data_IF_489779146833
#
_entry.id   IF_489779146833
#
_cell.length_a   1.000
_cell.length_b   1.000
_cell.length_c   1.000
_cell.angle_alpha   90.00
_cell.angle_beta   90.00
_cell.angle_gamma   90.00
#
_symmetry.space_group_name_H-M   'P 1'
#
loop_
_entity.id
_entity.type
_entity.pdbx_description
1 polymer ?
#
# COMPACT_ATOMS: atom_id res chain seq x y z
N UNK A 1 56.77 22.67 -7.30
CA UNK A 1 56.77 24.35 -8.51
C UNK A 1 55.59 24.02 -9.36
N UNK A 2 55.66 25.41 -9.01
CA UNK A 2 54.10 25.86 -9.75
C UNK A 2 53.85 26.18 -10.97
N UNK A 3 52.42 26.21 -11.43
CA UNK A 3 51.84 26.89 -12.23
C UNK A 3 50.63 27.13 -12.47
N UNK A 4 49.70 28.30 -11.71
CA UNK A 4 49.01 29.07 -12.67
C UNK A 4 48.47 28.73 -13.92
N UNK A 5 47.53 28.97 -14.07
CA UNK A 5 46.64 29.41 -15.40
C UNK A 5 45.19 29.62 -15.38
N UNK A 6 44.62 30.59 -14.88
CA UNK A 6 43.72 32.02 -15.42
C UNK A 6 42.28 31.48 -16.02
N UNK A 7 41.70 32.30 -15.78
CA UNK A 7 40.33 32.87 -16.00
C UNK A 7 40.15 32.85 -17.10
N UNK A 8 39.10 32.65 -17.93
CA UNK A 8 37.84 33.79 -18.61
C UNK A 8 36.63 33.70 -19.04
N UNK A 9 36.15 34.80 -18.37
CA UNK A 9 34.79 35.14 -18.18
C UNK A 9 34.22 35.88 -19.63
N UNK A 10 33.88 35.67 -20.49
CA UNK A 10 32.93 36.34 -21.58
C UNK A 10 31.11 36.40 -21.53
N UNK A 11 31.14 37.47 -21.09
CA UNK A 11 30.12 38.45 -21.13
C UNK A 11 29.32 38.75 -22.36
N UNK A 12 28.82 38.75 -23.03
CA UNK A 12 27.87 40.06 -24.11
C UNK A 12 26.59 39.94 -23.77
N UNK A 13 25.69 41.08 -23.74
CA UNK A 13 24.80 41.80 -23.69
C UNK A 13 24.50 41.78 -25.10
N UNK A 14 22.73 42.01 -25.18
CA UNK A 14 22.52 42.61 -25.85
C UNK A 14 21.58 41.92 -27.25
N UNK A 15 19.39 42.56 -27.08
CA UNK A 15 18.93 43.43 -28.06
C UNK A 15 18.13 43.11 -27.83
N UNK A 16 17.14 44.59 -27.24
CA UNK A 16 15.63 44.68 -27.24
C UNK A 16 15.31 44.61 -28.63
N UNK A 17 14.09 44.65 -29.34
CA UNK A 17 13.46 45.52 -30.51
C UNK A 17 11.68 44.83 -29.68
N UNK A 18 11.24 46.18 -29.37
CA UNK A 18 9.89 46.11 -29.22
C UNK A 18 9.28 46.63 -31.02
N UNK A 19 7.94 46.43 -31.15
CA UNK A 19 7.05 47.18 -32.06
C UNK A 19 5.96 46.46 -32.43
N UNK A 20 4.65 46.15 -32.39
CA UNK A 20 4.26 47.38 -32.07
C UNK A 20 2.64 47.17 -32.78
N UNK A 21 1.12 46.90 -31.97
CA UNK A 21 -0.24 47.78 -32.40
C UNK A 21 -0.46 47.15 -33.45
N UNK A 22 -1.92 46.98 -33.79
CA UNK A 22 -2.64 47.01 -34.45
C UNK A 22 -4.57 46.02 -33.52
N UNK A 23 -5.00 47.52 -33.25
CA UNK A 23 -6.20 47.76 -33.17
C UNK A 23 -7.29 47.18 -34.76
N UNK A 24 -8.24 46.66 -34.51
CA UNK A 24 -9.70 46.16 -35.49
C UNK A 24 -10.40 46.39 -34.52
N UNK A 25 -11.72 46.81 -34.57
CA UNK A 25 -12.78 47.09 -34.32
C UNK A 25 -13.87 46.37 -35.39
N UNK A 26 -15.39 46.32 -34.67
CA UNK A 26 -16.30 46.21 -35.45
C UNK A 26 -17.09 44.87 -36.30
N UNK A 27 -18.08 44.37 -36.25
CA UNK A 27 -19.52 44.93 -35.83
C UNK A 27 -20.58 43.60 -35.49
N UNK A 28 -20.99 43.73 -34.98
CA UNK A 28 -21.92 43.27 -34.64
C UNK A 28 -23.32 42.57 -35.61
N UNK A 29 -23.89 41.34 -35.69
CA UNK A 29 -25.12 41.04 -36.57
C UNK A 29 -25.70 40.07 -35.77
N UNK A 30 -27.11 40.94 -35.65
CA UNK A 30 -28.29 40.20 -34.64
C UNK A 30 -28.76 39.73 -36.17
N UNK A 31 -29.36 38.19 -35.63
CA UNK A 31 -29.77 37.18 -37.10
C UNK A 31 -30.65 35.71 -35.97
N UNK A 32 -31.89 36.57 -35.83
CA UNK A 32 -32.62 35.00 -35.41
C UNK A 32 -32.87 34.40 -36.69
N UNK A 33 -33.23 32.83 -36.23
CA UNK A 33 -33.50 32.01 -37.86
C UNK A 33 -33.76 30.89 -37.16
N UNK A 34 -35.22 30.28 -36.68
CA UNK A 34 -35.85 29.39 -36.67
C UNK A 34 -35.71 28.52 -37.94
N UNK A 35 -35.51 27.33 -37.11
CA UNK A 35 -36.40 25.92 -37.68
C UNK A 35 -35.25 24.93 -37.92
N UNK A 36 -35.34 23.76 -37.36
CA UNK A 36 -35.65 22.61 -37.32
C UNK A 36 -34.11 21.73 -37.97
N UNK A 37 -34.27 20.69 -36.67
CA UNK A 37 -32.50 19.58 -37.43
C UNK A 37 -32.28 19.02 -36.03
N UNK A 38 -32.79 18.00 -35.84
CA UNK A 38 -32.44 17.12 -34.94
C UNK A 38 -30.78 16.11 -35.31
N UNK A 39 -30.42 16.40 -35.09
CA UNK A 39 -29.07 15.94 -34.62
C UNK A 39 -28.18 15.58 -33.19
N UNK A 40 -28.48 14.07 -33.08
CA UNK A 40 -28.08 13.53 -32.16
C UNK A 40 -26.58 13.55 -32.01
N UNK A 41 -25.96 15.04 -31.33
CA UNK A 41 -24.87 14.86 -31.03
C UNK A 41 -24.56 13.90 -29.44
N UNK A 42 -24.36 12.81 -29.42
CA UNK A 42 -23.91 12.69 -27.96
C UNK A 42 -22.85 12.85 -27.57
N UNK A 43 -23.73 13.68 -26.84
CA UNK A 43 -23.10 14.22 -25.27
C UNK A 43 -22.31 13.24 -24.46
N UNK A 44 -21.11 12.71 -24.68
CA UNK A 44 -20.03 12.12 -23.67
C UNK A 44 -20.79 12.76 -22.27
N UNK A 45 -21.18 12.55 -21.58
CA UNK A 45 -21.82 12.54 -20.40
C UNK A 45 -20.24 12.17 -19.36
N UNK A 46 -19.53 13.82 -19.16
CA UNK A 46 -19.11 13.74 -18.12
C UNK A 46 -19.75 13.83 -16.99
N UNK A 47 -20.60 13.48 -16.51
CA UNK A 47 -21.43 13.46 -15.25
C UNK A 47 -20.68 14.31 -14.16
N UNK A 48 -21.09 15.41 -13.76
CA UNK A 48 -20.87 16.10 -12.93
C UNK A 48 -20.84 14.98 -11.47
N UNK A 49 -19.81 14.62 -10.71
CA UNK A 49 -19.81 13.76 -9.89
C UNK A 49 -19.55 14.31 -8.50
N UNK A 50 -20.73 14.56 -7.61
CA UNK A 50 -20.80 15.44 -6.57
C UNK A 50 -19.77 14.63 -5.58
N UNK A 51 -18.76 14.44 -5.76
CA UNK A 51 -17.66 14.46 -4.97
C UNK A 51 -16.56 15.69 -4.82
N UNK A 52 -16.44 15.62 -3.76
CA UNK A 52 -15.49 17.01 -3.13
C UNK A 52 -14.19 17.03 -3.86
N UNK A 53 -12.95 15.83 -4.22
CA UNK A 53 -12.02 15.49 -4.75
C UNK A 53 -12.58 14.07 -6.09
N UNK A 54 -12.41 14.00 -7.20
CA UNK A 54 -12.64 13.20 -7.78
C UNK A 54 -11.53 12.38 -8.72
N UNK A 55 -10.55 12.68 -8.56
CA UNK A 55 -9.21 12.31 -8.65
C UNK A 55 -8.20 11.94 -7.32
N UNK A 56 -8.11 11.26 -7.26
CA UNK A 56 -7.44 11.06 -6.25
C UNK A 56 -5.79 9.77 -6.02
N UNK A 57 -4.68 9.88 -5.64
CA UNK A 57 -3.61 8.84 -5.44
C UNK A 57 -3.79 7.75 -4.71
N UNK A 58 -3.56 6.66 -4.93
CA UNK A 58 -3.30 5.47 -3.79
C UNK A 58 -2.27 5.20 -4.14
N UNK A 59 -1.20 5.07 -3.04
CA UNK A 59 -0.36 4.41 -2.83
C UNK A 59 -0.04 2.97 -1.81
N UNK A 60 0.85 1.98 -2.56
CA UNK A 60 0.69 0.49 -1.97
C UNK A 60 2.25 0.20 -1.65
N UNK A 61 2.34 -1.18 -0.98
CA UNK A 61 3.70 -1.87 -1.14
C UNK A 61 3.18 -3.50 -2.16
N UNK A 62 4.12 -3.46 -2.36
CA UNK A 62 4.12 -4.61 -3.60
C UNK A 62 4.14 -5.81 -3.35
N UNK A 63 2.62 -6.31 -3.22
CA UNK A 63 2.01 -7.58 -2.16
C UNK A 63 0.60 -7.93 -3.57
N UNK A 64 0.22 -8.96 -3.48
CA UNK A 64 -0.70 -9.44 -3.78
C UNK A 64 -2.01 -8.86 -2.80
N UNK A 65 -1.90 -8.44 -1.55
CA UNK A 65 -2.65 -7.96 -0.96
C UNK A 65 -3.84 -6.84 -1.72
N UNK A 66 -3.47 -6.29 -2.85
CA UNK A 66 -3.69 -5.22 -3.16
C UNK A 66 -4.32 -5.49 -4.57
N UNK A 67 -4.73 -7.39 -4.39
CA UNK A 67 -5.37 -7.41 -6.32
C UNK A 67 -6.79 -6.89 -5.94
N UNK A 68 -7.58 -6.75 -5.29
CA UNK A 68 -8.54 -5.96 -5.13
C UNK A 68 -8.59 -4.30 -5.58
N UNK A 69 -7.58 -4.23 -5.46
CA UNK A 69 -7.66 -2.46 -5.92
C UNK A 69 -7.40 -2.06 -7.32
N UNK A 70 -6.47 -3.36 -7.93
CA UNK A 70 -6.08 -3.41 -9.41
C UNK A 70 -7.59 -3.99 -10.16
N UNK A 71 -8.08 -4.77 -9.40
CA UNK A 71 -9.99 -5.41 -9.90
C UNK A 71 -10.46 -4.72 -10.02
N UNK A 72 -10.47 -3.63 -9.05
CA UNK A 72 -11.69 -2.26 -9.10
C UNK A 72 -11.31 -1.14 -10.12
N UNK A 73 -10.16 -1.03 -10.71
CA UNK A 73 -9.43 -0.32 -11.60
C UNK A 73 -9.69 -0.54 -12.41
N UNK A 74 -9.32 -2.10 -13.10
CA UNK A 74 -9.97 -2.77 -14.39
C UNK A 74 -11.14 -3.07 -14.98
N UNK A 75 -11.57 -3.41 -13.73
CA UNK A 75 -13.58 -3.24 -14.26
C UNK A 75 -14.07 -1.82 -14.48
N UNK A 76 -13.97 -1.43 -14.02
CA UNK A 76 -14.38 0.17 -13.98
C UNK A 76 -15.11 0.83 -12.81
N UNK A 77 -15.00 0.47 -11.32
CA UNK A 77 -15.27 0.59 -10.50
C UNK A 77 -15.17 1.30 -9.33
N UNK A 78 -14.00 1.92 -9.82
CA UNK A 78 -13.80 3.24 -9.66
C UNK A 78 -14.53 4.57 -10.39
N UNK A 79 -14.56 4.08 -11.67
CA UNK A 79 -15.16 4.83 -12.43
C UNK A 79 -16.81 5.10 -12.63
N UNK A 80 -17.32 3.73 -11.84
CA UNK A 80 -18.54 3.98 -11.68
C UNK A 80 -19.39 4.68 -10.97
N UNK A 81 -18.65 4.79 -9.51
CA UNK A 81 -18.63 5.85 -8.72
C UNK A 81 -17.78 7.36 -8.48
N UNK A 82 -17.54 7.41 -9.95
CA UNK A 82 -16.87 8.66 -10.58
C UNK A 82 -15.75 9.09 -9.83
N UNK A 83 -15.00 8.23 -9.78
CA UNK A 83 -13.40 8.00 -9.44
C UNK A 83 -12.46 7.90 -10.23
N UNK A 84 -11.27 8.93 -10.34
CA UNK A 84 -10.08 8.69 -11.15
C UNK A 84 -9.06 8.22 -10.25
N UNK A 85 -8.87 7.13 -10.34
CA UNK A 85 -7.36 6.52 -9.48
C UNK A 85 -6.04 6.11 -9.98
N UNK A 86 -5.50 7.39 -9.74
CA UNK A 86 -3.77 6.64 -9.72
C UNK A 86 -3.24 5.77 -8.77
N UNK A 87 -2.56 5.01 -9.03
CA UNK A 87 -2.44 4.08 -8.26
C UNK A 87 -0.32 3.91 -8.51
N UNK A 88 -0.28 4.23 -7.34
CA UNK A 88 1.24 3.82 -7.33
C UNK A 88 1.67 3.08 -6.58
N UNK A 89 3.54 2.26 -6.84
CA UNK A 89 3.88 1.69 -6.07
C UNK A 89 5.16 2.77 -5.40
N UNK A 90 5.07 1.93 -3.53
CA UNK A 90 5.80 2.60 -2.47
C UNK A 90 7.11 0.99 -2.32
N UNK A 91 8.25 1.37 -1.77
CA UNK A 91 9.30 0.49 -1.10
C UNK A 91 8.74 -0.61 -0.03
N UNK A 92 7.74 0.20 0.78
CA UNK A 92 7.37 -0.39 1.93
C UNK A 92 6.02 0.32 1.97
N UNK A 93 5.06 -0.73 3.02
CA UNK A 93 4.41 -0.15 4.10
C UNK A 93 4.51 1.46 4.49
N UNK A 94 5.47 1.42 5.48
CA UNK A 94 5.96 2.11 6.53
C UNK A 94 6.04 3.66 4.58
N UNK A 95 7.04 3.11 3.88
CA UNK A 95 7.49 4.48 2.86
C UNK A 95 5.93 5.03 2.23
N UNK A 96 4.89 3.98 1.88
CA UNK A 96 3.42 4.80 1.61
C UNK A 96 2.92 5.37 2.83
N UNK A 97 2.61 5.02 3.78
CA UNK A 97 2.30 6.22 5.20
C UNK A 97 3.37 6.94 5.27
N UNK A 98 4.65 7.41 5.02
CA UNK A 98 5.09 8.63 4.28
C UNK A 98 4.51 9.20 3.25
N UNK A 99 4.36 8.70 2.43
CA UNK A 99 3.84 9.46 1.16
C UNK A 99 2.86 10.45 1.69
N UNK A 100 1.41 9.32 2.27
CA UNK A 100 0.62 10.07 2.67
C UNK A 100 0.77 11.74 3.84
N UNK A 101 1.75 10.73 4.73
CA UNK A 101 1.79 12.14 5.54
C UNK A 101 2.41 13.31 4.95
N UNK A 102 3.03 13.23 3.90
CA UNK A 102 3.53 14.21 2.94
C UNK A 102 3.11 14.89 2.11
N UNK A 103 1.64 14.31 1.55
CA UNK A 103 0.72 14.72 0.71
C UNK A 103 0.80 13.98 -0.46
N UNK A 104 1.87 13.09 -0.87
CA UNK A 104 2.10 12.73 -2.05
C UNK A 104 0.95 11.90 -2.31
N UNK A 105 0.29 11.43 -1.46
CA UNK A 105 -0.77 10.13 -1.59
C UNK A 105 -2.15 10.86 -0.60
N UNK A 106 -3.23 10.35 -1.60
CA UNK A 106 -4.54 10.65 -0.80
C UNK A 106 -5.10 9.39 0.39
N UNK A 107 -5.05 8.39 -0.17
CA UNK A 107 -5.14 6.81 0.29
C UNK A 107 -3.93 6.13 -0.06
N UNK A 108 -3.35 5.07 1.29
CA UNK A 108 -2.44 4.56 0.70
C UNK A 108 -2.63 3.03 2.18
N UNK A 109 -2.27 1.59 1.02
CA UNK A 109 -2.27 0.34 1.16
C UNK A 109 -0.72 0.23 2.72
N UNK A 110 -1.21 -0.12 3.35
CA UNK A 110 -0.07 -0.38 4.39
C UNK A 110 -0.63 -1.20 5.62
N UNK A 111 0.18 -2.13 6.28
CA UNK A 111 0.21 -2.68 7.57
C UNK A 111 -0.46 -1.83 8.15
N UNK A 112 -1.14 -1.85 9.18
CA UNK A 112 -2.04 -1.36 10.44
C UNK A 112 -0.72 -0.82 11.19
N UNK A 113 0.53 -1.15 11.69
CA UNK A 113 1.18 -1.20 12.49
C UNK A 113 2.08 0.39 12.48
N UNK A 114 1.91 0.76 11.25
CA UNK A 114 2.41 2.63 10.93
C UNK A 114 1.12 3.73 11.30
N UNK A 115 0.12 2.80 10.80
CA UNK A 115 -0.84 3.88 11.08
C UNK A 115 -0.85 3.94 12.39
N UNK A 116 -1.31 3.65 13.43
CA UNK A 116 -1.22 3.35 14.79
C UNK A 116 -0.33 3.71 15.42
N UNK A 117 1.27 3.75 14.99
CA UNK A 117 2.78 3.99 15.40
C UNK A 117 2.53 5.58 15.13
N UNK A 118 1.75 5.92 13.74
CA UNK A 118 1.75 7.85 13.27
C UNK A 118 0.93 8.49 14.52
N UNK A 119 -0.52 7.78 14.90
CA UNK A 119 -1.67 8.44 16.02
C UNK A 119 -0.82 8.09 17.13
N UNK A 120 0.21 7.29 17.88
CA UNK A 120 0.34 7.10 18.61
C UNK A 120 1.63 8.24 19.34
N UNK A 121 2.04 8.75 18.08
CA UNK A 121 3.34 9.62 18.23
C UNK A 121 2.39 11.28 18.07
N UNK A 122 1.51 11.09 17.25
CA UNK A 122 1.23 12.68 17.14
C UNK A 122 1.43 12.61 16.13
N UNK A 123 2.16 11.74 15.03
CA UNK A 123 2.67 12.60 13.87
C UNK A 123 1.84 12.81 12.48
N UNK A 124 0.90 12.32 12.84
CA UNK A 124 -0.40 12.47 11.77
C UNK A 124 -1.64 12.22 12.55
N UNK A 125 -2.97 12.60 12.12
CA UNK A 125 -3.79 11.70 12.41
C UNK A 125 -4.95 10.51 11.06
N UNK A 126 -4.90 9.66 11.49
CA UNK A 126 -4.82 8.40 10.55
C UNK A 126 -6.20 7.63 10.73
N UNK A 127 -6.74 7.79 9.60
CA UNK A 127 -8.63 7.14 9.79
C UNK A 127 -8.17 5.87 8.46
N UNK A 128 -8.66 4.82 9.19
CA UNK A 128 -8.70 3.47 8.23
C UNK A 128 -9.94 3.61 7.38
N UNK A 129 -9.77 3.64 5.98
CA UNK A 129 -10.62 4.19 5.14
C UNK A 129 -11.56 2.19 5.21
N UNK A 130 -10.93 1.96 4.52
CA UNK A 130 -11.00 0.05 4.21
C UNK A 130 -10.03 -0.93 4.13
N UNK A 131 -10.32 -2.46 4.82
CA UNK A 131 -10.03 -3.18 5.46
C UNK A 131 -9.55 -3.94 4.09
N UNK A 132 -8.04 -4.61 3.91
CA UNK A 132 -7.95 -5.31 2.98
C UNK A 132 -7.48 -6.52 3.08
N UNK A 133 -6.65 -7.14 3.95
CA UNK A 133 -6.45 -8.43 3.97
C UNK A 133 -6.03 -8.76 5.86
N UNK A 134 -6.25 -10.42 6.02
CA UNK A 134 -5.88 -11.05 7.17
C UNK A 134 -5.02 -11.73 6.82
N UNK A 135 -3.95 -11.92 7.62
CA UNK A 135 -3.22 -13.36 8.07
C UNK A 135 -3.66 -14.60 7.39
N UNK A 136 -3.70 -15.69 6.54
CA UNK A 136 -3.80 -16.95 6.10
C UNK A 136 -3.07 -17.86 5.96
N UNK A 137 -3.25 -19.20 6.28
CA UNK A 137 -1.98 -19.99 6.15
C UNK A 137 -1.33 -20.06 5.27
N UNK A 138 -0.02 -19.80 5.58
CA UNK A 138 1.07 -20.07 4.09
C UNK A 138 0.49 -18.72 3.73
N UNK A 139 0.83 -17.44 4.00
CA UNK A 139 0.69 -16.53 2.78
C UNK A 139 1.66 -15.32 3.70
N UNK A 140 1.79 -15.63 4.74
CA UNK A 140 2.96 -14.98 5.26
C UNK A 140 4.07 -15.67 6.19
N UNK A 141 5.51 -16.16 5.92
CA UNK A 141 5.81 -16.71 6.68
C UNK A 141 7.29 -16.46 6.63
N UNK A 142 8.00 -16.96 8.04
CA UNK A 142 9.42 -16.62 8.35
C UNK A 142 10.57 -17.77 7.65
N UNK A 143 11.21 -17.42 6.47
CA UNK A 143 11.71 -18.15 5.76
C UNK A 143 13.09 -18.40 6.09
N UNK A 144 13.85 -19.61 6.08
CA UNK A 144 15.18 -19.68 5.57
C UNK A 144 15.60 -20.63 4.86
N UNK A 145 17.38 -20.62 5.00
CA UNK A 145 17.80 -21.56 3.31
C UNK A 145 17.54 -22.75 3.53
N UNK A 146 16.98 -23.29 2.84
CA UNK A 146 16.77 -25.17 2.45
C UNK A 146 17.89 -25.48 2.85
N UNK A 147 18.33 -26.34 3.53
CA UNK A 147 19.23 -27.46 4.06
C UNK A 147 20.57 -27.01 4.82
N UNK A 148 20.05 -25.41 5.33
CA UNK A 148 21.00 -24.60 6.04
C UNK A 148 20.87 -25.02 7.81
N UNK A 149 21.75 -24.61 8.74
CA UNK A 149 21.19 -24.49 10.30
C UNK A 149 20.35 -24.28 10.89
N UNK A 150 19.04 -23.12 9.67
CA UNK A 150 17.81 -22.76 10.77
C UNK A 150 16.86 -23.42 10.15
N UNK A 151 16.29 -24.36 10.71
CA UNK A 151 15.27 -25.61 10.69
C UNK A 151 13.64 -25.03 11.40
N UNK A 152 13.98 -24.29 12.28
CA UNK A 152 12.92 -23.64 13.18
C UNK A 152 12.81 -22.53 14.18
N UNK A 153 12.22 -22.01 14.50
CA UNK A 153 12.01 -20.62 15.39
C UNK A 153 12.98 -20.60 16.84
N UNK A 154 13.28 -22.27 17.38
CA UNK A 154 14.22 -21.88 18.29
C UNK A 154 16.22 -22.02 17.97
N UNK A 155 15.85 -21.66 16.55
CA UNK A 155 17.41 -21.32 16.11
C UNK A 155 17.55 -20.16 16.09
N UNK A 156 16.55 -19.35 16.31
CA UNK A 156 16.10 -18.04 16.32
C UNK A 156 17.53 -16.57 17.19
N UNK A 157 17.19 -17.14 18.00
CA UNK A 157 18.08 -16.20 19.06
C UNK A 157 19.66 -16.17 18.66
N UNK A 158 20.20 -14.60 18.94
CA UNK A 158 20.77 -13.72 18.25
C UNK A 158 21.29 -13.66 16.87
N UNK A 159 20.50 -14.08 16.08
CA UNK A 159 20.54 -14.44 14.44
C UNK A 159 20.08 -13.24 14.22
N UNK A 160 20.70 -12.74 12.78
CA UNK A 160 20.28 -11.58 11.75
C UNK A 160 18.79 -12.17 10.96
N UNK A 161 17.77 -11.32 11.40
CA UNK A 161 16.57 -11.38 10.88
C UNK A 161 16.16 -10.53 9.55
N UNK A 162 15.86 -10.85 8.38
CA UNK A 162 15.51 -10.08 7.59
C UNK A 162 13.96 -9.37 7.76
N UNK A 163 13.20 -7.98 7.27
CA UNK A 163 12.12 -7.71 7.35
C UNK A 163 12.11 -6.73 6.62
N UNK A 164 11.06 -6.31 5.92
CA UNK A 164 10.85 -5.78 5.08
C UNK A 164 10.77 -3.66 5.55
N UNK A 165 10.54 -3.77 7.16
CA UNK A 165 10.98 -2.30 7.63
C UNK A 165 10.80 -2.70 9.05
N UNK A 166 11.31 -2.27 10.08
CA UNK A 166 11.11 -2.42 11.10
C UNK A 166 9.88 -1.46 11.98
N UNK A 167 9.31 -1.96 13.46
CA UNK A 167 8.20 -0.93 13.86
C UNK A 167 7.14 -1.49 12.75
N UNK A 168 7.06 -2.83 11.72
CA UNK A 168 6.19 -2.42 11.09
C UNK A 168 5.52 -4.10 11.91
N UNK A 169 4.13 -4.89 11.36
CA UNK A 169 3.72 -5.81 11.56
C UNK A 169 4.87 -6.78 10.92
N UNK A 170 6.02 -6.68 10.28
CA UNK A 170 6.96 -7.87 9.38
C UNK A 170 7.98 -8.13 11.07
N UNK A 171 8.22 -7.38 11.82
CA UNK A 171 9.26 -7.40 12.98
C UNK A 171 8.32 -7.86 14.43
N UNK A 172 6.78 -7.26 14.14
CA UNK A 172 6.25 -7.50 15.54
C UNK A 172 5.46 -9.32 15.62
N UNK A 173 5.02 -9.70 14.29
CA UNK A 173 4.52 -11.17 14.38
C UNK A 173 5.81 -11.61 14.80
N UNK A 174 7.20 -11.49 14.12
CA UNK A 174 7.78 -13.14 14.40
C UNK A 174 8.63 -12.59 15.71
N UNK A 175 8.81 -11.19 16.28
CA UNK A 175 8.22 -11.23 18.39
C UNK A 175 7.29 -11.69 19.08
N UNK A 176 6.34 -12.03 18.29
CA UNK A 176 5.14 -12.59 18.97
C UNK A 176 4.90 -14.05 19.12
N UNK A 177 5.76 -14.43 17.70
CA UNK A 177 6.27 -15.93 17.73
C UNK A 177 7.20 -16.72 18.29
N UNK A 178 8.35 -15.73 18.54
CA UNK A 178 9.18 -15.90 19.58
C UNK A 178 8.87 -16.20 20.97
N UNK A 179 8.15 -15.25 21.07
CA UNK A 179 7.82 -15.13 22.75
C UNK A 179 6.71 -16.00 22.78
N UNK A 180 6.02 -16.68 22.08
CA UNK A 180 4.86 -18.11 22.54
C UNK A 180 5.90 -19.26 22.28
N UNK A 181 7.06 -18.95 21.74
CA UNK A 181 7.69 -20.55 22.16
C UNK A 181 9.02 -20.09 22.92
N UNK A 182 8.75 -19.08 23.88
CA UNK A 182 9.71 -18.69 25.04
C UNK A 182 11.11 -18.31 24.73
N UNK A 183 11.31 -17.63 23.45
CA UNK A 183 12.41 -17.28 23.11
C UNK A 183 12.57 -15.59 23.56
N UNK A 184 14.00 -15.33 23.43
CA UNK A 184 14.25 -13.96 23.90
C UNK A 184 14.57 -13.16 22.20
N UNK A 185 13.33 -12.58 22.07
CA UNK A 185 13.42 -11.94 20.42
C UNK A 185 14.12 -10.18 20.80
N UNK A 186 14.50 -9.55 21.99
CA UNK A 186 15.55 -8.96 22.14
C UNK A 186 16.79 -9.30 21.77
N UNK A 187 17.18 -10.54 21.87
CA UNK A 187 18.71 -11.07 20.91
C UNK A 187 19.13 -11.15 19.51
N UNK A 188 17.65 -10.67 18.56
CA UNK A 188 17.35 -10.54 17.01
C UNK A 188 18.13 -9.26 17.11
N UNK A 189 19.34 -9.31 16.08
CA UNK A 189 19.25 -8.56 14.83
C UNK A 189 18.19 -8.06 13.86
N UNK A 190 17.54 -7.20 14.00
CA UNK A 190 16.55 -6.78 12.68
C UNK A 190 17.74 -6.40 11.60
N UNK A 191 17.21 -6.95 10.64
CA UNK A 191 17.95 -6.06 9.12
C UNK A 191 16.93 -6.13 8.40
N UNK A 192 17.31 -4.44 7.65
CA UNK A 192 15.72 -4.18 6.94
C UNK A 192 16.32 -4.36 5.56
N UNK A 193 15.80 -5.26 4.69
CA UNK A 193 16.20 -5.95 3.34
C UNK A 193 14.06 -6.07 2.66
N UNK A 194 14.24 -5.53 1.72
CA UNK A 194 12.80 -5.73 0.93
C UNK A 194 12.56 -6.65 0.79
N UNK A 195 11.22 -6.92 0.66
CA UNK A 195 10.41 -8.42 0.17
C UNK A 195 10.81 -8.75 -0.83
N UNK A 196 11.40 -8.32 -2.52
CA UNK A 196 11.63 -8.96 -3.29
C UNK A 196 13.76 -9.59 -3.25
N UNK A 197 14.19 -8.74 -2.42
CA UNK A 197 15.38 -9.12 -2.16
C UNK A 197 15.54 -10.20 -0.84
N UNK A 198 14.73 -10.63 -0.27
CA UNK A 198 14.90 -11.37 1.13
C UNK A 198 14.94 -12.53 0.91
N UNK A 199 14.57 -13.44 -0.21
CA UNK A 199 14.75 -14.34 -0.38
C UNK A 199 16.26 -15.02 -0.80
N UNK A 200 16.56 -14.16 -1.67
CA UNK A 200 18.25 -13.72 -2.16
C UNK A 200 19.24 -13.44 -1.06
N UNK A 201 18.91 -12.77 -0.03
CA UNK A 201 19.67 -12.04 1.11
C UNK A 201 19.46 -13.59 1.84
N UNK A 202 18.49 -14.56 2.00
CA UNK A 202 18.85 -15.76 3.12
C UNK A 202 19.53 -16.65 2.63
N UNK A 203 19.35 -16.59 0.79
CA UNK A 203 20.36 -17.84 0.24
C UNK A 203 21.47 -17.62 0.60
N UNK A 204 22.22 -16.25 0.31
CA UNK A 204 23.63 -16.27 0.45
C UNK A 204 24.18 -16.43 2.00
N UNK A 205 23.02 -15.86 3.02
CA UNK A 205 23.64 -15.97 4.68
C UNK A 205 23.92 -14.82 5.19
N UNK A 206 23.32 -13.61 4.06
CA UNK A 206 23.64 -12.27 4.62
C UNK A 206 23.04 -12.13 5.49
N UNK A 207 21.62 -12.93 5.95
CA UNK A 207 20.98 -12.99 7.18
C UNK A 207 20.27 -14.25 7.42
N UNK A 208 20.01 -15.08 8.34
CA UNK A 208 19.77 -16.42 8.88
C UNK A 208 18.54 -16.71 8.58
N UNK A 209 17.56 -15.78 8.68
CA UNK A 209 16.19 -15.87 8.33
C UNK A 209 15.22 -14.68 7.69
N UNK A 210 14.45 -14.82 6.99
CA UNK A 210 13.74 -13.58 6.76
C UNK A 210 11.81 -13.34 6.76
N UNK A 211 11.07 -12.66 6.88
CA UNK A 211 10.12 -12.43 6.75
C UNK A 211 9.48 -12.60 5.13
N UNK A 212 8.84 -13.62 4.50
CA UNK A 212 8.50 -13.38 3.12
C UNK A 212 6.28 -13.22 3.19
N UNK A 213 6.40 -12.52 2.32
CA UNK A 213 4.67 -12.66 2.00
C UNK A 213 4.84 -12.90 0.40
N UNK A 214 3.40 -13.78 0.28
CA UNK A 214 3.22 -13.84 -1.20
C UNK A 214 3.19 -12.32 -2.09
N UNK A 215 3.42 -12.44 -3.14
CA UNK A 215 4.04 -14.04 -4.47
C UNK A 215 5.63 -14.31 -3.87
N UNK A 216 6.37 -13.19 -3.46
CA UNK A 216 7.99 -13.68 -2.57
C UNK A 216 8.26 -14.54 -2.19
N UNK A 217 7.00 -15.07 -1.16
CA UNK A 217 7.18 -16.81 -0.41
C UNK A 217 7.56 -17.32 -1.74
N UNK A 218 6.39 -17.89 -2.20
CA UNK A 218 6.39 -18.77 -3.69
C UNK A 218 7.71 -18.52 -4.26
N UNK A 219 8.03 -17.40 -5.03
CA UNK A 219 9.02 -17.00 -6.11
C UNK A 219 10.61 -17.33 -4.95
N UNK A 220 10.65 -17.49 -4.24
CA UNK A 220 11.78 -17.03 -3.17
C UNK A 220 11.99 -18.85 -3.11
N UNK A 221 11.13 -19.57 -2.74
CA UNK A 221 11.10 -21.02 -2.55
C UNK A 221 11.50 -21.50 -4.23
N UNK A 222 10.68 -21.07 -5.62
CA UNK A 222 11.80 -21.52 -6.47
C UNK A 222 12.55 -21.29 -6.81
N UNK A 223 13.03 -20.43 -6.97
CA UNK A 223 14.25 -19.28 -7.23
C UNK A 223 15.67 -19.29 -6.15
N UNK A 224 15.45 -19.73 -5.11
CA UNK A 224 16.79 -19.01 -4.30
C UNK A 224 16.48 -20.40 -3.11
N UNK A 225 16.04 -21.21 -3.52
CA UNK A 225 15.46 -22.66 -2.62
C UNK A 225 15.69 -22.01 -1.05
N UNK A 226 15.09 -20.81 -0.71
CA UNK A 226 14.48 -20.61 1.15
C UNK A 226 13.02 -21.24 1.04
N UNK A 227 12.90 -22.23 2.13
CA UNK A 227 11.77 -22.87 2.45
C UNK A 227 11.11 -22.01 3.94
N UNK A 228 9.64 -22.13 4.14
CA UNK A 228 9.39 -21.91 5.38
C UNK A 228 9.86 -22.50 7.04
N UNK A 229 9.78 -21.80 8.33
CA UNK A 229 10.52 -22.50 8.69
C UNK A 229 9.61 -22.17 10.36
N UNK A 230 8.33 -21.20 9.50
CA UNK A 230 7.55 -21.13 10.70
C UNK A 230 6.19 -20.21 9.80
N UNK A 231 4.59 -20.93 9.99
CA UNK A 231 3.86 -19.74 9.33
C UNK A 231 3.41 -18.54 10.65
N UNK A 232 3.35 -17.72 10.49
CA UNK A 232 3.32 -16.49 11.08
C UNK A 232 1.85 -16.11 11.37
N UNK A 233 1.07 -17.28 10.52
CA UNK A 233 -0.61 -16.87 10.99
C UNK A 233 -1.42 -18.30 12.03
N UNK A 234 -0.18 -18.19 13.45
CA UNK A 234 -0.75 -19.13 14.09
C UNK A 234 -1.09 -18.52 15.45
N UNK A 235 -1.75 -19.37 16.13
CA UNK A 235 -1.49 -18.95 17.69
C UNK A 235 -2.20 -17.28 18.07
N UNK A 236 -1.63 -16.95 18.88
CA UNK A 236 -2.04 -14.83 18.94
C UNK A 236 -2.00 -14.14 17.61
N UNK A 237 -1.42 -14.76 16.47
CA UNK A 237 -1.61 -13.94 14.83
C UNK A 237 -2.25 -14.95 14.03
N UNK A 238 -3.34 -15.71 14.56
CA UNK A 238 -4.37 -16.45 13.70
C UNK A 238 -5.12 -15.58 12.85
N UNK A 239 -5.61 -15.76 11.83
CA UNK A 239 -6.14 -14.54 11.25
C UNK A 239 -6.38 -13.31 11.92
N UNK A 240 -4.90 -13.00 12.01
CA UNK A 240 -4.37 -11.47 12.27
C UNK A 240 -4.73 -9.99 11.13
N UNK A 241 -5.35 -9.25 11.86
CA UNK A 241 -5.74 -8.62 10.16
C UNK A 241 -4.38 -7.62 10.11
N UNK A 242 -4.00 -7.84 8.82
CA UNK A 242 -2.45 -7.15 8.42
C UNK A 242 -2.54 -6.19 8.04
N UNK A 243 -3.05 -5.79 6.91
CA UNK A 243 -3.04 -4.80 5.92
C UNK A 243 -4.61 -3.59 5.78
N UNK A 244 -4.53 -3.20 5.87
CA UNK A 244 -5.77 -2.10 5.24
C UNK A 244 -5.53 -0.61 4.52
N UNK A 245 -6.31 0.21 4.02
CA UNK A 245 -6.27 1.26 3.74
C UNK A 245 -6.32 2.69 4.31
N UNK A 246 -5.48 3.64 4.62
CA UNK A 246 -5.63 4.44 5.38
C UNK A 246 -5.29 5.81 4.69
N UNK A 247 -6.08 6.81 5.34
CA UNK A 247 -6.16 8.12 4.82
C UNK A 247 -5.53 9.25 5.99
N UNK A 248 -5.15 10.81 5.71
CA UNK A 248 -5.04 11.30 6.99
C UNK A 248 -6.26 11.43 7.32
N UNK A 249 -6.96 12.00 8.19
CA UNK A 249 -8.39 12.11 9.28
C UNK A 249 -9.03 13.92 8.60
N UNK A 250 -8.25 14.87 8.18
CA UNK A 250 -8.01 16.05 7.57
C UNK A 250 -9.24 15.13 5.97
N UNK A 251 -8.26 14.41 5.56
CA UNK A 251 -8.46 14.20 3.86
C UNK A 251 -10.16 13.90 4.19
N UNK A 252 -10.32 12.22 5.01
CA UNK A 252 -11.50 11.50 4.90
C UNK A 252 -12.65 13.17 5.77
N UNK A 253 -12.13 14.04 6.60
CA UNK A 253 -13.36 15.21 6.73
C UNK A 253 -13.89 15.84 5.94
N UNK A 254 -13.05 16.72 5.04
CA UNK A 254 -12.79 17.29 3.63
C UNK A 254 -13.48 16.68 2.86
N UNK A 255 -13.55 15.36 2.78
CA UNK A 255 -14.13 14.53 1.06
C UNK A 255 -14.82 13.42 1.66
N UNK A 256 -15.78 13.49 2.32
CA UNK A 256 -16.72 12.06 2.95
C UNK A 256 -17.32 11.35 1.94
N UNK A 257 -17.64 11.78 0.85
CA UNK A 257 -18.42 11.42 -0.62
C UNK A 257 -17.29 10.93 -1.34
N UNK A 258 -16.05 11.02 -1.50
CA UNK A 258 -14.72 10.68 -2.23
C UNK A 258 -14.52 9.40 -1.32
N UNK A 259 -14.50 9.61 -0.19
CA UNK A 259 -14.48 8.30 0.87
C UNK A 259 -15.40 7.35 0.51
N UNK A 260 -16.32 7.76 0.70
CA UNK A 260 -17.59 6.72 0.34
C UNK A 260 -17.41 6.22 -0.78
N UNK A 261 -17.24 6.44 -2.01
CA UNK A 261 -16.74 6.49 -3.24
C UNK A 261 -15.85 5.37 -3.06
N UNK A 262 -14.77 5.20 -2.73
CA UNK A 262 -13.87 4.56 -2.94
C UNK A 262 -13.83 3.15 -2.10
N UNK A 263 -14.94 3.27 -0.74
CA UNK A 263 -15.19 2.23 0.05
C UNK A 263 -16.05 1.66 -1.20
N UNK A 264 -17.26 2.07 -1.20
CA UNK A 264 -17.77 1.09 -2.62
C UNK A 264 -17.38 0.19 -3.64
N UNK A 265 -16.46 0.74 -4.16
CA UNK A 265 -15.47 0.32 -5.47
C UNK A 265 -14.73 -0.93 -4.91
N UNK A 266 -14.38 -0.70 -3.70
CA UNK A 266 -13.45 -1.70 -3.08
C UNK A 266 -14.12 -2.65 -2.29
N UNK A 267 -15.06 -2.13 -1.43
CA UNK A 267 -16.10 -3.60 -1.07
C UNK A 267 -16.42 -4.68 -2.60
N UNK A 268 -17.20 -4.19 -3.62
CA UNK A 268 -17.57 -4.51 -4.83
C UNK A 268 -15.64 -5.37 -5.33
N UNK A 269 -14.96 -4.72 -5.85
CA UNK A 269 -13.70 -5.40 -5.73
C UNK A 269 -13.18 -6.58 -4.90
N UNK A 270 -13.27 -6.30 -3.52
CA UNK A 270 -12.87 -7.39 -2.25
C UNK A 270 -14.16 -8.30 -2.54
N UNK A 271 -14.92 -8.47 -2.74
CA UNK A 271 -16.18 -9.37 -3.05
C UNK A 271 -16.05 -10.43 -4.28
N UNK A 272 -15.32 -9.60 -5.45
CA UNK A 272 -15.16 -10.41 -6.37
C UNK A 272 -14.04 -11.08 -6.04
N UNK A 273 -12.83 -10.39 -6.24
CA UNK A 273 -11.98 -11.11 -4.92
C UNK A 273 -11.85 -12.21 -4.86
N UNK A 274 -12.93 -13.00 -3.81
CA UNK A 274 -13.37 -14.13 -3.39
C UNK A 274 -13.01 -15.14 -4.47
N UNK A 275 -13.41 -14.87 -5.67
CA UNK A 275 -13.49 -15.94 -6.86
C UNK A 275 -11.56 -15.82 -7.24
N UNK A 276 -11.10 -17.13 -7.08
CA UNK A 276 -9.43 -17.07 -7.49
C UNK A 276 -9.40 -16.96 -8.99
N UNK A 277 -10.05 -17.09 -9.64
CA UNK A 277 -10.02 -17.30 -10.95
C UNK A 277 -9.90 -15.74 -12.14
N UNK A 278 -10.73 -14.73 -11.25
CA UNK A 278 -10.73 -13.43 -10.98
C UNK A 278 -9.47 -12.69 -10.42
N UNK A 279 -9.12 -13.35 -9.22
CA UNK A 279 -7.41 -12.46 -9.04
C UNK A 279 -6.42 -12.77 -9.31
N UNK A 280 -6.24 -14.34 -10.22
CA UNK A 280 -5.47 -14.91 -10.68
C UNK A 280 -4.52 -14.37 -11.96
N UNK A 281 -5.15 -13.60 -12.74
CA UNK A 281 -4.57 -12.74 -13.50
C UNK A 281 -3.96 -11.41 -12.90
N UNK A 282 -4.80 -11.00 -12.33
CA UNK A 282 -4.46 -9.67 -11.84
C UNK A 282 -3.33 -9.78 -11.19
N UNK A 283 -2.92 -10.86 -10.34
CA UNK A 283 -1.78 -11.05 -9.47
C UNK A 283 -0.45 -11.18 -10.54
N UNK A 284 -0.84 -12.06 -11.40
CA UNK A 284 0.44 -12.12 -12.64
C UNK A 284 0.79 -10.72 -13.25
N UNK A 285 -0.23 -9.68 -13.79
CA UNK A 285 -0.20 -8.72 -14.19
C UNK A 285 0.40 -7.77 -13.06
N UNK A 286 0.48 -7.72 -11.71
CA UNK A 286 0.20 -6.74 -10.59
C UNK A 286 2.12 -7.20 -10.02
N UNK A 287 2.11 -8.40 -9.76
CA UNK A 287 3.18 -8.92 -9.20
C UNK A 287 4.69 -8.99 -10.56
N UNK A 288 4.36 -9.00 -11.38
CA UNK A 288 4.91 -9.79 -12.47
C UNK A 288 5.70 -10.82 -12.44
N UNK A 289 4.49 -12.31 -12.13
CA UNK A 289 4.67 -13.43 -12.10
C UNK A 289 4.06 -14.39 -13.15
N UNK A 290 4.94 -15.34 -13.44
CA UNK A 290 3.92 -16.10 -14.81
C UNK A 290 2.92 -16.72 -14.01
N UNK A 291 2.22 -17.16 -15.23
CA UNK A 291 1.04 -18.55 -14.58
C UNK A 291 1.37 -19.44 -13.66
N UNK A 292 2.28 -20.17 -13.49
CA UNK A 292 2.72 -21.24 -12.91
C UNK A 292 2.91 -20.78 -11.35
N UNK A 293 3.54 -19.58 -11.26
CA UNK A 293 3.86 -19.36 -9.99
C UNK A 293 2.55 -18.86 -9.35
N UNK A 294 1.29 -17.84 -10.12
CA UNK A 294 0.49 -17.47 -9.90
C UNK A 294 -0.64 -18.57 -9.03
N UNK A 295 -0.48 -19.23 -10.18
CA UNK A 295 -1.21 -21.10 -9.92
C UNK A 295 -0.88 -21.29 -8.32
N UNK A 296 0.45 -21.14 -8.12
CA UNK A 296 0.84 -21.38 -6.29
C UNK A 296 0.60 -20.56 -5.51
N UNK A 297 0.73 -19.66 -5.81
CA UNK A 297 0.38 -18.24 -4.74
C UNK A 297 -0.69 -18.24 -3.54
N UNK A 298 -0.73 -18.55 -2.53
CA UNK A 298 -1.38 -18.85 -1.72
C UNK A 298 -1.81 -17.77 -1.37
N UNK A 299 -3.16 -17.29 -1.32
CA UNK A 299 -4.09 -16.12 -1.13
C UNK A 299 -4.60 -16.00 -0.01
N UNK A 300 -4.32 -14.51 0.58
CA UNK A 300 -4.93 -13.87 2.07
C UNK A 300 -6.58 -13.98 2.13
N UNK A 301 -6.87 -14.01 3.37
CA UNK A 301 -8.19 -13.46 3.62
C UNK A 301 -8.19 -12.34 2.90
N UNK A 302 -9.06 -12.05 2.18
CA UNK A 302 -9.65 -10.59 1.85
C UNK A 302 -10.86 -9.82 2.53
N UNK A 303 -10.48 -8.54 2.90
CA UNK A 303 -11.99 -8.31 4.04
C UNK A 303 -12.51 -7.13 2.77
N UNK A 304 -14.28 -7.08 2.93
CA UNK A 304 -14.66 -5.84 2.66
C UNK A 304 -14.77 -4.69 3.80
N UNK A 305 -15.14 -5.61 4.85
CA UNK A 305 -15.37 -4.59 6.27
C UNK A 305 -14.36 -4.82 7.49
N UNK A 306 -14.74 -3.42 7.80
CA UNK A 306 -13.90 -3.16 8.66
C UNK A 306 -14.73 -3.46 10.44
N UNK A 307 -13.48 -4.25 10.83
CA UNK A 307 -14.05 -4.80 12.11
C UNK A 307 -13.69 -4.33 13.37
N UNK A 308 -14.26 -3.05 14.16
CA UNK A 308 -13.60 -2.55 15.14
C UNK A 308 -12.42 -3.47 16.33
N UNK A 309 -13.06 -4.71 16.47
CA UNK A 309 -12.77 -5.73 17.64
C UNK A 309 -11.31 -6.51 16.65
N UNK A 310 -11.99 -6.93 15.38
CA UNK A 310 -10.41 -7.70 14.94
C UNK A 310 -9.02 -6.57 15.03
N UNK A 311 -9.62 -5.33 14.64
CA UNK A 311 -8.47 -3.99 14.57
C UNK A 311 -7.54 -3.69 15.51
N UNK A 312 -8.51 -4.00 17.12
CA UNK A 312 -8.04 -3.91 18.07
C UNK A 312 -6.71 -5.09 18.37
N UNK A 313 -7.11 -5.94 17.56
CA UNK A 313 -5.86 -6.77 18.28
C UNK A 313 -4.32 -6.24 17.78
N UNK A 314 -4.64 -5.08 16.82
CA UNK A 314 -3.11 -4.70 16.42
C UNK A 314 -2.77 -3.69 17.33
N UNK A 315 -3.04 -2.52 17.85
CA UNK A 315 -2.42 -1.56 19.00
C UNK A 315 -2.36 -2.25 20.33
N UNK A 316 -2.96 -3.55 20.35
CA UNK A 316 -2.61 -4.58 21.72
C UNK A 316 -1.81 -5.18 21.78
N UNK A 317 -1.07 -5.82 20.63
CA UNK A 317 -0.38 -5.90 20.29
C UNK A 317 1.37 -5.23 19.97
N UNK A 318 0.88 -4.23 20.02
CA UNK A 318 2.11 -3.10 19.61
C UNK A 318 2.23 -2.33 21.38
N UNK A 319 1.55 -2.57 22.34
CA UNK A 319 1.41 -2.36 23.55
C UNK A 319 2.46 -3.75 24.33
N UNK A 320 2.05 -4.64 23.97
CA UNK A 320 2.65 -6.08 24.35
C UNK A 320 4.15 -5.82 23.99
N UNK A 321 4.46 -5.59 22.87
CA UNK A 321 5.66 -5.14 22.48
C UNK A 321 6.54 -3.87 22.45
N UNK A 322 5.63 -3.12 23.19
CA UNK A 322 6.53 -1.85 23.26
C UNK A 322 6.51 -0.78 22.29
N UNK A 323 6.18 -1.19 21.47
CA UNK A 323 6.06 -0.09 19.94
C UNK A 323 5.31 1.44 20.36
N UNK A 324 4.28 0.84 21.22
CA UNK A 324 3.34 2.21 21.68
C UNK A 324 2.86 1.99 23.38
N UNK A 325 3.23 3.23 24.25
CA UNK A 325 3.11 3.10 25.51
C UNK A 325 1.81 3.06 25.93
N UNK A 326 0.79 3.37 25.12
CA UNK A 326 -0.63 3.14 25.39
C UNK A 326 -1.62 2.68 24.77
N UNK A 327 -2.85 1.84 25.11
CA UNK A 327 -3.77 1.24 24.30
C UNK A 327 -4.35 2.40 23.62
N UNK A 328 -4.32 2.47 22.34
CA UNK A 328 -5.08 3.20 21.24
C UNK A 328 -6.98 2.36 20.78
N UNK A 329 -7.62 3.20 21.17
CA UNK A 329 -9.34 2.53 20.47
C UNK A 329 -9.20 2.43 19.19
N UNK A 330 -9.03 1.40 18.27
CA UNK A 330 -9.03 1.33 17.00
C UNK A 330 -10.45 2.23 16.26
N UNK A 331 -11.46 1.79 17.10
CA UNK A 331 -12.62 2.31 16.41
C UNK A 331 -13.09 3.36 16.43
N UNK A 332 -12.16 4.41 16.54
CA UNK A 332 -12.18 5.75 16.58
C UNK A 332 -11.22 6.20 15.55
N UNK A 333 -11.08 4.88 15.07
CA UNK A 333 -9.64 5.54 13.58
C UNK A 333 -9.97 4.72 12.46
N UNK A 334 -11.43 4.14 12.43
CA UNK A 334 -12.48 4.00 11.47
C UNK A 334 -12.89 4.91 11.00
N UNK A 335 -12.64 5.17 9.35
CA UNK A 335 -13.32 6.30 8.76
C UNK A 335 -15.01 5.78 8.59
N UNK A 336 -15.87 6.70 9.30
CA UNK A 336 -17.29 6.31 8.51
C UNK A 336 -17.72 7.67 8.23
N UNK A 337 -17.70 7.44 6.70
CA UNK A 337 -18.58 8.44 6.02
C UNK A 337 -19.83 8.52 6.12
N UNK A 338 -20.35 9.99 6.87
CA UNK A 338 -22.12 9.98 6.88
C UNK A 338 -22.57 9.64 6.10
N UNK A 339 -23.42 8.20 6.35
CA UNK A 339 -24.29 7.85 5.36
C UNK A 339 -25.44 8.79 4.83
N UNK A 340 -24.88 9.54 3.52
CA UNK A 340 -25.87 10.43 2.90
C UNK A 340 -26.83 10.23 2.89
#
# INVERSE_FOLDING_TARGET
LLRHGTTRTHSRRGRLAAVATSLGLLASVSGCGLLGGEDDAASSGGGDSDLEQSSITVAHLPSIDVAPLYLAQEKGYFADEGLDVAIEQAASGQAATQKMIGGDADIVQSSYVPYFLAQAKGTAEVRIVADAVAAAPDTFSLVAKKDGEITGVEDLEGKKIAVSATNTIADTIVKSLMKTNGLDYGSVEWVQVSFPDTAAAVARGDVAAGTLIEPFLTSGAQEHGVHPIADVATGPTDSFPLAGYGALAEFTENNPKTVAAFQRAMEKATSDAQDRSVVEPIIQDTAKIDAETASLVNLPTFHSSLDASRLQRVPDLMVEFGLIDSKIDASAMIARPNAA
#
